data_IF_881575146021
#
_entry.id   IF_881575146021
#
_cell.length_a   1.000
_cell.length_b   1.000
_cell.length_c   1.000
_cell.angle_alpha   90.00
_cell.angle_beta   90.00
_cell.angle_gamma   90.00
#
_symmetry.space_group_name_H-M   'P 1'
#
loop_
_entity.id
_entity.type
_entity.pdbx_description
1 polymer ?
#
# COMPACT_ATOMS: atom_id res chain seq x y z
N UNK A 1 -24.75 -67.96 -11.14
CA UNK A 1 -24.60 -66.76 -12.04
C UNK A 1 -24.83 -65.60 -10.44
N UNK A 2 -23.69 -64.63 -9.97
CA UNK A 2 -23.74 -63.47 -9.38
C UNK A 2 -23.43 -61.79 -9.96
N UNK A 3 -24.38 -61.88 -10.23
CA UNK A 3 -24.20 -60.31 -11.47
C UNK A 3 -23.53 -59.19 -9.97
N UNK A 4 -22.43 -58.65 -10.84
CA UNK A 4 -21.85 -57.80 -9.96
C UNK A 4 -22.15 -56.25 -10.46
N UNK A 5 -23.17 -55.67 -10.03
CA UNK A 5 -22.99 -54.18 -9.87
C UNK A 5 -22.24 -53.57 -9.63
N UNK A 6 -21.41 -52.52 -10.65
CA UNK A 6 -20.67 -51.64 -11.06
C UNK A 6 -21.27 -50.40 -10.20
N UNK A 7 -20.93 -49.74 -9.34
CA UNK A 7 -21.45 -48.30 -9.07
C UNK A 7 -20.44 -47.59 -9.96
N UNK A 8 -21.30 -46.63 -10.75
CA UNK A 8 -20.16 -45.23 -10.97
C UNK A 8 -20.30 -44.44 -10.85
N UNK A 9 -19.65 -43.94 -9.59
CA UNK A 9 -19.49 -42.65 -8.83
C UNK A 9 -19.23 -41.51 -9.51
N UNK A 10 -20.08 -40.52 -9.71
CA UNK A 10 -19.89 -39.23 -10.68
C UNK A 10 -19.27 -38.66 -9.54
N UNK A 11 -17.80 -38.42 -9.69
CA UNK A 11 -17.14 -37.01 -9.06
C UNK A 11 -17.82 -35.97 -9.56
N UNK A 12 -18.81 -34.99 -9.24
CA UNK A 12 -18.70 -33.44 -9.73
C UNK A 12 -17.74 -33.28 -9.34
N UNK A 13 -16.88 -32.35 -10.33
CA UNK A 13 -15.60 -31.39 -10.03
C UNK A 13 -16.49 -30.40 -9.72
N UNK A 14 -16.69 -29.73 -8.07
CA UNK A 14 -16.68 -28.64 -8.15
C UNK A 14 -16.06 -27.50 -8.56
N UNK A 15 -15.49 -26.86 -9.27
CA UNK A 15 -14.76 -25.87 -9.84
C UNK A 15 -14.92 -24.63 -8.47
N UNK A 16 -13.83 -24.13 -7.81
CA UNK A 16 -14.18 -23.16 -7.20
C UNK A 16 -14.67 -22.30 -8.26
N UNK A 17 -15.52 -21.64 -8.13
CA UNK A 17 -16.05 -20.61 -8.28
C UNK A 17 -15.15 -19.02 -8.11
N UNK A 18 -14.24 -18.88 -9.05
CA UNK A 18 -13.14 -17.46 -9.40
C UNK A 18 -14.47 -16.45 -9.59
N UNK A 19 -14.95 -15.86 -8.20
CA UNK A 19 -15.95 -14.62 -7.65
C UNK A 19 -15.12 -13.69 -8.97
N UNK A 20 -15.48 -13.23 -10.17
CA UNK A 20 -15.86 -12.95 -11.06
C UNK A 20 -15.67 -11.24 -10.27
N UNK A 21 -14.77 -10.40 -10.00
CA UNK A 21 -14.88 -9.10 -9.70
C UNK A 21 -15.73 -8.28 -10.33
N UNK A 22 -17.03 -8.04 -10.61
CA UNK A 22 -17.69 -7.44 -11.17
C UNK A 22 -17.87 -5.69 -10.81
N UNK A 23 -16.51 -5.32 -10.92
CA UNK A 23 -15.95 -4.13 -10.82
C UNK A 23 -16.25 -3.31 -11.59
N UNK A 24 -16.53 -1.96 -12.57
CA UNK A 24 -16.48 -1.23 -13.90
C UNK A 24 -15.22 -1.76 -14.69
N UNK A 25 -15.22 -2.00 -15.58
CA UNK A 25 -13.57 -1.79 -16.43
C UNK A 25 -12.85 -0.74 -16.36
N UNK A 26 -11.79 -0.89 -16.18
CA UNK A 26 -10.98 0.37 -16.04
C UNK A 26 -11.01 0.89 -17.36
N UNK A 27 -11.26 2.54 -17.51
CA UNK A 27 -11.41 3.15 -18.53
C UNK A 27 -9.82 4.31 -18.10
N UNK A 28 -9.39 4.86 -19.28
CA UNK A 28 -8.80 5.76 -19.54
C UNK A 28 -9.29 6.99 -18.68
N UNK A 29 -8.19 7.62 -18.21
CA UNK A 29 -9.05 8.90 -17.30
C UNK A 29 -9.18 10.05 -18.95
N UNK A 30 -10.33 11.01 -17.95
CA UNK A 30 -10.31 12.26 -19.30
C UNK A 30 -9.59 13.02 -18.88
N UNK A 31 -8.89 13.66 -20.15
CA UNK A 31 -7.96 15.05 -19.88
C UNK A 31 -9.18 16.23 -20.66
N UNK A 32 -10.37 16.27 -20.37
CA UNK A 32 -10.39 18.04 -20.33
C UNK A 32 -10.51 18.94 -19.15
N UNK A 33 -9.88 19.68 -19.88
CA UNK A 33 -9.04 21.28 -18.58
C UNK A 33 -10.83 21.23 -17.83
N UNK A 34 -10.45 21.47 -16.72
CA UNK A 34 -11.72 21.89 -15.75
C UNK A 34 -12.21 20.67 -15.62
N UNK A 35 -12.56 19.59 -16.05
CA UNK A 35 -13.73 18.86 -15.77
C UNK A 35 -12.99 17.54 -15.14
N UNK A 36 -13.58 16.85 -14.27
CA UNK A 36 -13.21 15.34 -13.88
C UNK A 36 -12.69 14.78 -14.18
N UNK A 37 -11.54 13.73 -14.30
CA UNK A 37 -10.90 12.73 -14.83
C UNK A 37 -11.48 11.08 -14.60
N UNK A 38 -12.38 11.26 -13.86
CA UNK A 38 -13.09 10.25 -13.69
C UNK A 38 -14.83 10.40 -14.31
N UNK A 39 -14.84 9.89 -15.52
CA UNK A 39 -16.27 10.02 -16.42
C UNK A 39 -17.37 9.28 -16.15
N UNK A 40 -17.28 7.77 -15.36
CA UNK A 40 -18.27 7.04 -15.49
C UNK A 40 -18.91 7.39 -14.20
N UNK A 41 -20.20 6.62 -14.01
CA UNK A 41 -21.02 6.83 -12.74
C UNK A 41 -20.59 5.96 -11.76
N UNK A 42 -20.75 6.68 -10.41
CA UNK A 42 -20.26 5.79 -9.26
C UNK A 42 -21.05 4.52 -9.12
N UNK A 43 -19.62 3.83 -8.60
CA UNK A 43 -20.45 2.41 -8.21
C UNK A 43 -21.65 2.37 -6.98
N UNK A 44 -21.57 3.33 -6.17
CA UNK A 44 -22.49 3.70 -5.12
C UNK A 44 -23.22 4.80 -5.47
N UNK A 45 -24.03 4.35 -6.14
CA UNK A 45 -25.12 5.30 -7.08
C UNK A 45 -25.90 6.48 -6.13
N UNK A 46 -25.88 6.44 -4.99
CA UNK A 46 -26.79 7.05 -3.61
C UNK A 46 -25.49 7.80 -3.27
N UNK A 47 -24.03 7.59 -3.28
CA UNK A 47 -23.37 8.40 -2.49
C UNK A 47 -23.14 9.31 -2.61
N UNK A 48 -22.91 10.60 -1.72
CA UNK A 48 -22.71 11.99 -1.77
C UNK A 48 -21.52 12.42 -1.01
N UNK A 49 -20.76 13.13 -1.80
CA UNK A 49 -19.32 13.75 -0.87
C UNK A 49 -19.81 14.82 0.19
N UNK A 50 -19.39 15.01 1.33
CA UNK A 50 -19.92 15.45 2.23
C UNK A 50 -19.44 17.03 2.35
N UNK A 51 -18.22 17.23 1.22
CA UNK A 51 -17.86 18.40 0.51
C UNK A 51 -18.15 18.51 -0.67
N UNK A 52 -17.84 19.42 -1.55
CA UNK A 52 -17.34 19.60 -2.86
C UNK A 52 -16.01 19.14 -3.29
N UNK A 53 -15.05 19.33 -2.64
CA UNK A 53 -13.61 19.13 -2.58
C UNK A 53 -13.02 17.26 -2.48
N UNK A 54 -14.20 16.63 -2.01
CA UNK A 54 -13.80 15.39 -1.48
C UNK A 54 -13.35 13.93 -2.63
N UNK A 55 -14.38 14.11 -4.35
CA UNK A 55 -14.06 13.71 -4.90
C UNK A 55 -14.29 14.68 -6.25
N UNK A 56 -13.58 13.85 -7.08
CA UNK A 56 -14.25 14.04 -8.65
C UNK A 56 -13.26 15.67 -9.38
N UNK A 57 -12.36 15.92 -8.45
CA UNK A 57 -11.64 16.76 -8.27
C UNK A 57 -11.15 17.46 -10.31
N UNK A 58 -11.51 18.57 -10.51
CA UNK A 58 -10.94 19.01 -11.90
C UNK A 58 -9.75 18.53 -12.54
N UNK A 59 -9.67 18.17 -13.64
CA UNK A 59 -8.52 18.13 -14.48
C UNK A 59 -7.83 19.55 -14.37
N UNK A 60 -6.34 19.62 -14.37
CA UNK A 60 -5.61 20.84 -14.87
C UNK A 60 -4.36 19.62 -14.87
N UNK A 61 -4.02 20.44 -16.64
CA UNK A 61 -2.82 19.74 -16.99
C UNK A 61 -1.17 20.92 -16.15
N UNK A 62 -0.36 20.42 -16.24
CA UNK A 62 0.65 21.18 -15.61
C UNK A 62 1.80 21.36 -16.33
N UNK A 63 2.90 20.52 -16.39
CA UNK A 63 4.08 20.93 -17.13
C UNK A 63 4.84 19.40 -17.95
N UNK A 64 4.72 19.59 -19.18
CA UNK A 64 5.89 18.67 -19.65
C UNK A 64 6.98 18.10 -19.00
N UNK A 65 6.88 16.77 -19.11
CA UNK A 65 7.90 16.32 -18.40
C UNK A 65 8.54 15.22 -19.57
N UNK A 66 9.84 14.61 -18.85
CA UNK A 66 10.68 13.39 -19.98
C UNK A 66 10.85 12.44 -18.92
N UNK A 67 10.65 11.53 -19.50
CA UNK A 67 10.80 9.77 -18.67
C UNK A 67 12.10 9.32 -19.10
N UNK A 68 13.11 8.64 -17.90
CA UNK A 68 13.38 7.81 -18.25
C UNK A 68 13.39 6.30 -17.65
N UNK A 69 13.55 5.34 -18.30
CA UNK A 69 13.61 4.03 -17.53
C UNK A 69 14.86 3.73 -17.12
N UNK A 70 15.10 3.78 -15.63
CA UNK A 70 16.67 3.55 -15.15
C UNK A 70 17.01 1.98 -15.27
N UNK A 71 15.57 1.07 -15.30
CA UNK A 71 15.81 -0.72 -15.23
C UNK A 71 14.57 -0.95 -15.64
N UNK A 72 14.56 -2.00 -15.99
CA UNK A 72 13.67 -2.69 -16.76
C UNK A 72 13.20 -4.07 -16.19
N UNK A 73 13.96 -4.81 -15.62
CA UNK A 73 13.89 -6.04 -15.19
C UNK A 73 14.37 -6.30 -13.72
N UNK A 74 13.43 -5.33 -13.10
CA UNK A 74 12.97 -5.76 -11.91
C UNK A 74 11.90 -6.90 -11.59
N UNK A 75 12.31 -7.77 -11.02
CA UNK A 75 11.14 -8.09 -9.93
C UNK A 75 9.89 -7.61 -9.60
N UNK A 76 8.60 -8.20 -9.14
CA UNK A 76 7.86 -7.35 -8.39
C UNK A 76 7.96 -6.70 -7.01
N UNK A 77 8.52 -5.41 -7.48
CA UNK A 77 9.05 -4.40 -6.60
C UNK A 77 8.09 -3.72 -5.96
N UNK A 78 8.09 -3.70 -4.00
CA UNK A 78 7.08 -3.43 -3.32
C UNK A 78 7.47 -1.94 -2.85
N UNK A 79 8.72 -2.16 -2.62
CA UNK A 79 9.73 -0.48 -1.69
C UNK A 79 10.62 -0.19 -2.01
N UNK A 80 11.09 1.28 -2.00
CA UNK A 80 11.73 1.88 -2.33
C UNK A 80 12.29 2.92 -1.92
N UNK A 81 13.44 3.39 -1.19
CA UNK A 81 13.87 4.50 -0.51
C UNK A 81 15.47 4.41 -1.21
N UNK A 82 16.11 5.96 -1.04
CA UNK A 82 17.09 6.35 -1.18
C UNK A 82 18.26 6.43 0.27
N UNK A 83 19.37 5.99 -0.35
CA UNK A 83 20.69 6.01 0.49
C UNK A 83 21.12 7.24 0.80
N UNK A 84 21.48 7.81 1.58
CA UNK A 84 22.15 8.61 1.60
C UNK A 84 23.73 9.17 0.34
N UNK A 85 24.24 8.00 0.09
CA UNK A 85 25.08 8.74 -1.03
C UNK A 85 24.68 8.56 -2.28
N UNK A 86 23.07 8.54 -3.17
CA UNK A 86 22.63 8.38 -4.12
C UNK A 86 22.04 7.31 -4.46
N UNK A 87 22.68 5.86 -3.31
CA UNK A 87 22.13 4.68 -4.14
C UNK A 87 20.90 4.61 -3.65
N UNK A 88 20.14 3.74 -4.48
CA UNK A 88 18.36 2.61 -4.17
C UNK A 88 18.39 1.76 -2.84
N UNK A 89 17.92 1.62 -2.15
CA UNK A 89 17.21 0.19 -1.65
C UNK A 89 15.70 -0.23 -2.19
N UNK A 90 16.06 -1.39 -2.57
CA UNK A 90 14.97 -1.88 -3.25
C UNK A 90 14.35 -3.42 -2.72
N UNK A 91 12.71 -3.11 -2.60
CA UNK A 91 12.54 -4.76 -1.85
C UNK A 91 11.87 -5.06 -2.89
N UNK A 92 11.93 -6.36 -3.28
CA UNK A 92 11.55 -7.35 -4.16
C UNK A 92 10.35 -8.25 -3.84
N UNK A 93 9.25 -8.40 -3.70
CA UNK A 93 8.43 -9.08 -3.41
C UNK A 93 8.48 -10.54 -3.21
N UNK A 94 8.36 -10.90 -4.37
CA UNK A 94 8.94 -12.47 -4.38
C UNK A 94 10.04 -12.66 -5.77
N UNK A 95 11.30 -13.20 -4.80
CA UNK A 95 11.27 -14.28 -3.74
C UNK A 95 11.52 -13.91 -2.57
N UNK A 96 11.27 -12.34 -1.96
CA UNK A 96 11.49 -12.02 -0.78
C UNK A 96 13.02 -11.63 -0.62
N UNK A 97 13.71 -10.53 -1.60
CA UNK A 97 15.15 -9.60 -1.73
C UNK A 97 15.19 -8.41 -1.47
N UNK A 98 16.08 -8.24 -0.76
CA UNK A 98 16.14 -6.96 -0.74
C UNK A 98 17.45 -6.40 -1.87
N UNK A 99 17.98 -5.47 -2.60
CA UNK A 99 18.72 -4.77 -3.65
C UNK A 99 19.34 -3.72 -3.60
N UNK A 100 20.09 -3.36 -3.46
CA UNK A 100 20.80 -2.13 -4.20
C UNK A 100 20.80 -1.42 -5.90
N UNK A 101 20.53 -0.64 -6.16
CA UNK A 101 20.85 0.03 -7.46
C UNK A 101 21.52 1.04 -7.18
N UNK A 102 22.66 1.00 -7.88
CA UNK A 102 23.41 1.59 -7.62
C UNK A 102 23.12 2.87 -8.18
N UNK A 103 24.64 4.54 -8.26
CA UNK A 103 24.19 5.31 -9.59
C UNK A 103 24.60 5.23 -10.94
N UNK A 104 24.91 3.87 -11.28
CA UNK A 104 25.14 3.59 -12.96
C UNK A 104 24.32 2.75 -12.96
N UNK A 105 23.20 2.76 -12.21
CA UNK A 105 21.64 1.90 -12.08
C UNK A 105 22.40 0.31 -12.36
N UNK A 106 23.46 -0.18 -12.17
CA UNK A 106 24.20 -1.49 -11.62
C UNK A 106 23.00 -2.26 -10.37
N UNK A 107 22.54 -3.16 -10.53
CA UNK A 107 21.70 -3.85 -9.37
C UNK A 107 22.19 -4.95 -9.36
N UNK A 108 22.44 -4.47 -7.78
CA UNK A 108 23.04 -5.55 -6.76
C UNK A 108 22.21 -7.37 -7.12
N UNK A 109 23.11 -8.06 -6.63
CA UNK A 109 22.24 -9.52 -6.02
C UNK A 109 21.75 -9.02 -4.98
N UNK A 110 20.35 -10.19 -4.92
CA UNK A 110 20.42 -10.30 -3.53
C UNK A 110 20.54 -10.14 -2.20
N UNK A 111 20.64 -9.52 -1.72
CA UNK A 111 20.62 -9.48 0.21
C UNK A 111 21.04 -10.55 0.90
N UNK A 112 21.49 -11.99 0.94
CA UNK A 112 21.49 -13.05 1.58
C UNK A 112 20.99 -12.88 2.70
N UNK A 113 21.34 -11.77 4.03
CA UNK A 113 21.07 -11.62 5.02
C UNK A 113 19.98 -11.73 5.62
N UNK A 114 18.85 -11.50 4.63
CA UNK A 114 17.55 -10.97 5.04
C UNK A 114 16.52 -12.55 5.40
N UNK A 115 17.37 -13.52 5.18
CA UNK A 115 17.00 -15.15 4.94
C UNK A 115 16.60 -15.61 6.79
N UNK A 116 17.88 -14.61 7.01
CA UNK A 116 17.76 -14.64 8.89
C UNK A 116 16.93 -14.69 9.50
N UNK A 117 15.42 -13.63 9.27
CA UNK A 117 14.33 -13.44 9.52
C UNK A 117 13.18 -14.23 9.25
N UNK A 118 13.84 -15.15 8.45
CA UNK A 118 12.66 -16.06 7.76
C UNK A 118 12.34 -17.15 8.43
N UNK A 119 13.36 -17.52 9.72
CA UNK A 119 13.21 -18.99 10.57
C UNK A 119 12.92 -20.19 9.77
N UNK A 120 13.35 -20.34 8.38
CA UNK A 120 12.96 -20.95 7.87
C UNK A 120 11.81 -21.52 6.98
N UNK A 121 11.31 -20.72 6.57
CA UNK A 121 9.66 -20.07 5.98
C UNK A 121 10.42 -19.09 4.78
N UNK A 122 9.30 -19.15 4.00
CA UNK A 122 9.72 -17.85 2.78
C UNK A 122 8.68 -16.73 3.59
N UNK A 123 9.46 -15.66 2.99
CA UNK A 123 9.28 -14.61 2.83
C UNK A 123 8.41 -13.83 1.96
N UNK A 124 7.51 -12.57 1.89
CA UNK A 124 7.44 -11.60 1.12
C UNK A 124 7.85 -10.60 1.17
N UNK A 125 8.46 -9.74 0.86
CA UNK A 125 8.69 -8.39 1.56
C UNK A 125 7.65 -7.61 0.86
N UNK A 126 7.45 -6.26 1.26
CA UNK A 126 6.76 -5.43 1.18
C UNK A 126 7.18 -4.08 0.98
N UNK A 127 7.59 -2.57 2.37
CA UNK A 127 8.35 -1.92 2.13
C UNK A 127 9.64 -1.55 2.58
N UNK A 128 10.50 -0.66 2.18
CA UNK A 128 11.46 -0.63 2.99
C UNK A 128 12.00 0.95 3.20
N UNK A 129 12.89 1.35 4.03
CA UNK A 129 13.04 2.20 4.90
C UNK A 129 14.25 2.57 5.45
N UNK A 130 14.72 3.86 4.71
CA UNK A 130 16.40 4.48 5.31
C UNK A 130 16.00 5.19 6.59
N UNK A 131 16.53 4.59 7.19
CA UNK A 131 16.61 5.90 9.12
C UNK A 131 17.41 7.05 8.70
N UNK A 132 16.58 8.10 9.07
CA UNK A 132 16.83 9.59 8.91
C UNK A 132 18.37 9.80 9.44
N UNK A 133 18.94 8.97 10.58
CA UNK A 133 20.83 8.71 11.10
C UNK A 133 20.84 7.91 10.38
N UNK A 134 20.75 7.63 9.31
CA UNK A 134 21.59 6.67 8.64
C UNK A 134 23.13 6.47 8.06
N UNK A 135 23.87 8.30 8.42
CA UNK A 135 24.88 8.55 8.02
C UNK A 135 25.59 8.23 9.33
N UNK A 136 25.07 8.13 9.99
CA UNK A 136 25.33 7.37 12.07
C UNK A 136 25.59 5.97 12.60
N UNK A 137 23.85 5.50 12.19
CA UNK A 137 23.65 4.78 12.05
C UNK A 137 23.46 3.30 11.62
N UNK A 138 23.95 3.57 9.90
CA UNK A 138 23.74 2.47 8.64
C UNK A 138 22.42 1.53 9.01
N UNK A 139 21.67 2.20 9.85
CA UNK A 139 19.67 1.22 9.86
C UNK A 139 19.12 1.62 8.44
N UNK A 140 18.62 0.33 8.52
CA UNK A 140 17.58 0.43 7.69
C UNK A 140 16.21 -0.68 8.25
N UNK A 141 15.02 -0.56 7.68
CA UNK A 141 13.91 -0.84 8.49
C UNK A 141 13.08 -1.71 7.20
N UNK A 142 12.25 -2.75 7.21
CA UNK A 142 12.04 -3.25 6.26
C UNK A 142 10.46 -4.06 6.71
N UNK A 143 9.64 -4.59 5.81
CA UNK A 143 8.47 -4.85 6.27
C UNK A 143 8.26 -6.27 5.46
N UNK A 144 7.71 -7.09 6.34
CA UNK A 144 7.46 -7.99 5.19
C UNK A 144 6.23 -9.14 6.14
N UNK A 145 5.76 -10.39 5.17
CA UNK A 145 4.99 -11.09 5.60
C UNK A 145 6.05 -12.49 5.66
N UNK A 146 5.45 -13.53 6.73
CA UNK A 146 6.28 -15.42 6.20
C UNK A 146 4.68 -15.49 5.82
N UNK A 147 5.25 -16.97 5.11
CA UNK A 147 4.07 -17.79 4.58
C UNK A 147 4.65 -19.15 4.50
N UNK A 148 3.65 -20.03 4.22
CA UNK A 148 4.01 -21.00 4.04
C UNK A 148 2.99 -22.13 3.00
N UNK A 149 3.85 -23.03 2.21
CA UNK A 149 3.08 -23.05 1.15
C UNK A 149 2.49 -24.87 0.56
N UNK A 150 2.50 -25.29 1.96
CA UNK A 150 1.75 -26.48 2.10
C UNK A 150 0.59 -26.32 2.87
N UNK A 151 -0.55 -26.72 2.72
CA UNK A 151 -1.36 -27.37 1.69
C UNK A 151 -1.70 -25.84 0.19
N UNK A 152 -1.62 -24.94 0.98
CA UNK A 152 -2.03 -23.65 0.14
C UNK A 152 -1.02 -22.86 1.01
N UNK A 153 -0.67 -21.41 0.28
CA UNK A 153 0.55 -20.15 0.35
C UNK A 153 -0.66 -19.77 1.98
N UNK A 154 0.22 -19.69 2.76
CA UNK A 154 -0.77 -18.97 3.73
C UNK A 154 0.44 -17.81 4.65
N UNK A 155 0.22 -16.76 3.84
CA UNK A 155 0.72 -15.69 4.60
C UNK A 155 0.25 -15.23 6.18
N UNK A 156 1.35 -14.96 7.50
CA UNK A 156 0.61 -15.25 8.80
C UNK A 156 0.35 -13.51 9.21
N UNK A 157 1.41 -13.14 9.69
CA UNK A 157 1.75 -11.60 10.18
C UNK A 157 2.28 -10.69 9.26
N UNK A 158 2.03 -9.71 9.84
CA UNK A 158 2.98 -8.78 9.24
C UNK A 158 4.14 -8.05 10.11
N UNK A 159 5.27 -8.17 10.03
CA UNK A 159 6.37 -7.99 10.68
C UNK A 159 7.19 -6.85 10.20
N UNK A 160 8.08 -6.30 11.44
CA UNK A 160 8.74 -5.08 10.95
C UNK A 160 10.22 -5.38 11.58
N UNK A 161 11.12 -5.46 10.70
CA UNK A 161 12.62 -6.06 10.76
C UNK A 161 13.31 -4.29 10.41
N UNK A 162 14.67 -4.55 11.19
CA UNK A 162 15.89 -3.57 11.30
C UNK A 162 16.77 -4.70 11.22
N UNK A 163 17.91 -3.87 10.17
CA UNK A 163 19.21 -4.14 10.08
C UNK A 163 20.35 -2.98 9.94
N UNK A 164 21.70 -3.32 10.05
CA UNK A 164 22.70 -2.41 9.67
C UNK A 164 23.05 -2.88 8.48
N UNK A 165 23.11 -1.93 7.34
CA UNK A 165 23.65 -1.93 6.05
C UNK A 165 25.05 -1.19 6.37
N UNK A 166 26.14 -1.90 5.72
CA UNK A 166 27.67 -1.57 5.40
C UNK A 166 28.13 -1.86 3.96
N UNK A 167 28.35 -0.77 3.22
CA UNK A 167 28.33 -1.04 1.38
C UNK A 167 27.28 -1.84 1.16
N UNK A 168 27.49 -3.21 0.81
CA UNK A 168 26.37 -4.31 0.26
C UNK A 168 25.78 -5.53 0.64
N UNK A 169 26.74 -4.95 2.51
CA UNK A 169 26.50 -5.99 3.60
C UNK A 169 24.91 -6.00 4.08
N UNK A 170 24.25 -6.81 5.00
CA UNK A 170 23.67 -6.69 6.09
C UNK A 170 24.04 -7.27 7.36
N UNK A 171 23.93 -6.55 8.55
CA UNK A 171 24.51 -7.37 9.51
C UNK A 171 23.36 -7.04 10.82
N UNK A 172 23.22 -7.40 12.00
CA UNK A 172 22.43 -7.26 13.14
C UNK A 172 20.80 -7.30 12.55
N UNK A 173 20.41 -8.51 11.58
CA UNK A 173 19.07 -8.20 11.13
C UNK A 173 18.30 -8.93 12.34
N UNK A 174 17.22 -8.53 12.51
CA UNK A 174 16.64 -8.90 13.24
C UNK A 174 15.22 -8.37 13.10
N UNK A 175 13.85 -9.11 13.54
CA UNK A 175 12.74 -8.75 13.56
C UNK A 175 12.24 -8.00 15.47
N UNK A 176 11.62 -6.50 14.84
CA UNK A 176 11.41 -5.26 16.27
C UNK A 176 9.92 -5.55 16.44
N UNK A 177 9.11 -6.40 15.52
CA UNK A 177 7.56 -5.93 15.55
C UNK A 177 6.85 -7.25 14.87
N UNK A 178 5.87 -7.55 15.76
CA UNK A 178 4.84 -8.35 15.02
C UNK A 178 3.55 -8.32 14.98
N UNK A 179 2.65 -8.26 13.55
CA UNK A 179 1.17 -8.20 14.10
C UNK A 179 0.74 -9.15 14.72
N UNK A 180 -0.62 -9.04 15.49
CA UNK A 180 -1.34 -9.95 15.86
C UNK A 180 -3.21 -9.29 15.63
N UNK A 181 -3.75 -10.50 15.69
CA UNK A 181 -3.68 -11.86 15.99
C UNK A 181 -2.95 -12.52 14.83
N UNK A 182 -2.53 -13.79 15.23
CA UNK A 182 -2.05 -14.60 13.72
C UNK A 182 -2.85 -15.06 12.87
N UNK A 183 -2.67 -14.84 11.96
CA UNK A 183 -4.13 -14.84 10.22
C UNK A 183 -3.55 -16.21 9.97
N UNK A 184 -4.96 -16.97 9.93
CA UNK A 184 -5.05 -18.59 9.07
C UNK A 184 -5.23 -17.87 7.62
N UNK A 185 -4.74 -17.30 6.75
CA UNK A 185 -4.79 -16.73 5.64
C UNK A 185 -4.76 -18.03 4.60
N UNK A 186 -5.54 -18.22 3.72
CA UNK A 186 -5.37 -18.71 2.37
C UNK A 186 -5.21 -17.91 1.18
N UNK A 187 -3.66 -18.27 0.86
CA UNK A 187 -3.39 -17.41 -0.24
C UNK A 187 -2.33 -16.92 0.25
N UNK A 188 -1.81 -15.81 -0.67
CA UNK A 188 -0.70 -14.81 -0.52
C UNK A 188 -1.81 -13.63 0.08
N UNK A 189 -1.97 -13.88 0.99
CA UNK A 189 -3.24 -12.66 1.80
C UNK A 189 -3.30 -11.24 0.95
N UNK A 190 -3.90 -10.74 0.28
CA UNK A 190 -4.11 -9.15 -0.14
C UNK A 190 -4.15 -8.41 1.16
N UNK A 191 -4.20 -6.82 0.85
CA UNK A 191 -4.27 -6.02 2.29
C UNK A 191 -3.71 -6.08 3.21
N UNK A 192 -2.20 -6.24 3.32
CA UNK A 192 -1.28 -6.57 4.07
C UNK A 192 -1.16 -5.12 4.55
N UNK A 193 -0.94 -4.33 3.70
CA UNK A 193 0.06 -2.77 4.53
C UNK A 193 1.26 -3.50 4.29
N UNK A 194 2.03 -2.35 4.93
CA UNK A 194 3.14 -2.98 5.05
C UNK A 194 3.99 -1.53 5.30
N UNK A 195 3.52 -0.39 4.35
CA UNK A 195 4.09 1.07 4.44
C UNK A 195 4.76 1.72 5.49
N UNK A 196 5.92 2.02 5.66
CA UNK A 196 6.85 2.64 6.77
C UNK A 196 6.88 4.14 6.63
N UNK A 197 6.60 4.64 7.66
CA UNK A 197 6.89 6.45 7.30
C UNK A 197 7.49 6.69 8.75
N UNK A 198 8.87 7.72 9.00
CA UNK A 198 9.38 7.82 10.13
C UNK A 198 8.59 9.24 10.65
N UNK A 199 8.43 9.27 11.65
CA UNK A 199 8.02 10.67 12.63
C UNK A 199 9.11 11.22 12.34
N UNK A 200 9.03 12.48 13.03
CA UNK A 200 10.20 13.73 13.07
C UNK A 200 10.29 12.94 14.84
N UNK A 201 10.01 12.63 15.14
CA UNK A 201 10.76 11.86 16.54
C UNK A 201 11.37 10.83 16.71
N UNK A 202 11.66 10.08 15.27
CA UNK A 202 12.41 9.27 14.58
C UNK A 202 11.89 7.99 14.95
N UNK A 203 10.67 7.59 15.40
CA UNK A 203 9.80 6.52 15.73
C UNK A 203 9.38 6.04 14.14
N UNK A 204 8.80 5.02 14.15
CA UNK A 204 8.17 4.05 13.33
C UNK A 204 6.40 4.22 13.31
N UNK A 205 6.07 4.59 12.14
CA UNK A 205 4.69 4.86 11.76
C UNK A 205 4.43 3.44 10.63
N UNK A 206 3.79 2.70 10.75
CA UNK A 206 3.41 0.91 9.77
C UNK A 206 2.15 0.77 9.87
N UNK A 207 1.58 1.02 8.52
CA UNK A 207 0.59 0.37 8.45
C UNK A 207 0.22 -1.20 7.96
N UNK A 208 -0.95 -1.84 9.04
CA UNK A 208 -1.19 -2.99 8.71
C UNK A 208 -2.77 -3.11 7.97
N UNK A 209 -2.91 -3.69 6.89
CA UNK A 209 -4.01 -4.40 6.63
C UNK A 209 -5.21 -4.58 7.73
N UNK A 210 -6.35 -5.22 6.73
CA UNK A 210 -7.43 -5.19 7.84
C UNK A 210 -7.06 -7.46 6.92
N UNK A 211 -6.92 -7.73 6.07
CA UNK A 211 -6.20 -9.32 5.64
C UNK A 211 -7.24 -9.76 5.34
N UNK A 212 -8.33 -9.33 4.02
CA UNK A 212 -9.26 -9.28 3.43
C UNK A 212 -10.30 -10.01 4.79
N UNK A 213 -10.74 -9.67 5.47
CA UNK A 213 -11.81 -9.81 6.72
C UNK A 213 -12.69 -9.32 5.64
N UNK A 214 -13.90 -10.59 5.90
CA UNK A 214 -15.42 -10.33 5.59
C UNK A 214 -16.67 -11.44 6.21
N UNK A 215 -17.17 -10.67 5.86
CA UNK A 215 -18.77 -11.56 6.33
C UNK A 215 -18.70 -13.02 5.88
N UNK A 216 -17.84 -13.68 4.87
CA UNK A 216 -17.69 -15.02 4.34
C UNK A 216 -16.39 -15.39 4.82
N UNK A 217 -15.35 -15.00 5.57
CA UNK A 217 -14.31 -15.45 6.27
C UNK A 217 -14.68 -15.74 7.21
N UNK A 218 -13.84 -16.50 8.10
CA UNK A 218 -14.33 -17.23 9.33
C UNK A 218 -13.59 -16.14 10.54
N UNK A 219 -13.35 -15.00 9.93
CA UNK A 219 -12.49 -14.06 10.66
C UNK A 219 -13.38 -12.95 10.96
N UNK A 220 -12.96 -12.14 12.28
CA UNK A 220 -13.49 -11.25 12.56
C UNK A 220 -13.66 -9.63 11.65
N UNK A 221 -15.04 -9.81 10.87
CA UNK A 221 -14.98 -8.55 10.34
C UNK A 221 -14.61 -7.36 10.33
N UNK A 222 -15.11 -7.17 12.06
CA UNK A 222 -14.82 -5.93 12.70
C UNK A 222 -13.50 -5.80 13.36
N UNK A 223 -12.22 -6.54 13.15
CA UNK A 223 -10.79 -6.14 13.44
C UNK A 223 -10.53 -5.18 13.49
N UNK A 224 -10.40 -4.95 12.14
CA UNK A 224 -10.36 -3.11 12.22
C UNK A 224 -10.94 -1.97 13.13
N UNK A 225 -11.99 -2.32 13.81
CA UNK A 225 -12.35 -1.88 14.87
C UNK A 225 -12.20 -2.13 16.45
N UNK A 226 -11.84 -3.16 16.11
CA UNK A 226 -10.98 -3.74 18.07
C UNK A 226 -9.59 -3.40 18.00
N UNK A 227 -9.43 -2.51 19.35
CA UNK A 227 -7.92 -2.42 20.24
C UNK A 227 -7.24 -3.78 20.31
N UNK A 228 -7.69 -4.72 20.38
CA UNK A 228 -7.33 -5.96 20.98
C UNK A 228 -6.57 -6.85 19.35
N UNK A 229 -6.76 -6.13 18.52
CA UNK A 229 -6.06 -6.69 17.18
C UNK A 229 -5.07 -5.87 16.04
N UNK A 230 -4.34 -5.88 15.37
CA UNK A 230 -3.08 -4.65 14.57
C UNK A 230 -3.99 -4.44 13.42
N UNK A 231 -4.85 -5.52 12.94
CA UNK A 231 -5.96 -5.48 11.69
C UNK A 231 -6.33 -4.53 11.43
N UNK A 232 -5.84 -3.50 10.65
CA UNK A 232 -6.55 -2.28 9.59
C UNK A 232 -6.43 -1.50 10.57
N UNK A 233 -5.25 -1.23 10.75
CA UNK A 233 -4.40 -0.37 11.68
C UNK A 233 -2.76 0.75 11.38
N UNK A 234 -3.12 1.90 11.97
CA UNK A 234 -1.81 2.38 11.86
C UNK A 234 -0.81 2.07 12.74
N UNK A 235 0.54 1.60 13.35
CA UNK A 235 1.06 1.21 14.45
C UNK A 235 1.96 2.48 14.35
N UNK A 236 2.34 2.60 15.93
CA UNK A 236 3.50 3.45 16.31
C UNK A 236 4.17 3.27 17.19
N UNK A 237 5.45 3.00 16.79
CA UNK A 237 7.04 2.05 17.27
C UNK A 237 8.04 3.02 17.52
N UNK A 238 8.57 2.39 18.17
CA UNK A 238 10.17 2.86 18.40
C UNK A 238 11.38 2.13 17.26
N UNK A 239 11.68 2.54 17.49
CA UNK A 239 13.29 1.78 16.40
C UNK A 239 13.91 0.58 16.73
N UNK A 240 13.27 0.22 18.10
CA UNK A 240 13.82 -1.16 18.76
C UNK A 240 12.21 -1.77 19.05
N UNK A 241 11.09 -1.68 18.36
CA UNK A 241 9.78 -1.90 18.11
C UNK A 241 8.78 -1.84 19.41
N UNK A 242 9.41 -1.38 20.18
CA UNK A 242 8.23 -0.91 21.92
C UNK A 242 7.18 0.19 21.08
N UNK A 243 6.39 0.37 21.85
CA UNK A 243 5.21 0.95 21.79
C UNK A 243 5.76 2.72 21.91
N UNK A 244 5.79 3.39 21.05
CA UNK A 244 6.41 4.91 20.76
C UNK A 244 5.57 5.32 21.98
N UNK A 245 6.23 6.51 22.73
CA UNK A 245 5.87 7.48 23.24
C UNK A 245 4.67 7.83 23.31
N UNK A 246 3.49 8.30 23.94
CA UNK A 246 2.58 9.14 23.25
C UNK A 246 1.43 8.62 22.60
N UNK A 247 1.44 7.04 22.28
CA UNK A 247 0.41 6.38 21.88
C UNK A 247 -0.90 6.47 22.33
N UNK A 248 -1.92 6.97 22.00
CA UNK A 248 -3.26 6.67 22.10
C UNK A 248 -3.68 5.84 23.51
N UNK A 249 -3.67 4.79 23.30
CA UNK A 249 -4.16 3.55 23.86
C UNK A 249 -3.55 2.81 24.77
N UNK A 250 -2.40 3.47 25.16
CA UNK A 250 -1.41 3.07 25.96
C UNK A 250 -2.30 3.11 27.91
N UNK A 251 -1.88 1.78 28.04
CA UNK A 251 -2.46 1.52 29.80
C UNK A 251 -4.13 1.35 29.77
N UNK A 252 -4.72 1.68 27.98
CA UNK A 252 -6.26 0.84 28.26
C UNK A 252 -6.55 -0.56 28.50
N UNK A 253 -7.33 -1.02 28.90
CA UNK A 253 -7.29 -2.24 29.35
C UNK A 253 -7.80 -3.22 27.68
N UNK A 254 -7.81 -4.39 27.70
CA UNK A 254 -7.46 -4.81 25.96
C UNK A 254 -7.19 -4.22 25.28
N UNK A 255 -6.62 -3.07 24.93
CA UNK A 255 -6.01 -2.42 23.98
C UNK A 255 -4.48 -2.47 23.37
N UNK A 256 -4.10 -2.85 22.64
CA UNK A 256 -2.43 -2.96 22.07
C UNK A 256 -2.24 -1.63 21.91
N UNK A 257 -1.10 -1.25 23.02
CA UNK A 257 -0.19 -0.13 22.91
C UNK A 257 0.41 0.33 21.90
N UNK A 258 0.26 -0.23 20.64
CA UNK A 258 1.56 0.30 19.59
C UNK A 258 0.06 0.81 18.55
N UNK A 259 -0.98 1.04 18.44
CA UNK A 259 -2.23 1.26 17.57
C UNK A 259 -1.92 3.03 17.83
N UNK A 260 -2.06 3.10 17.12
CA UNK A 260 -1.79 4.76 16.69
C UNK A 260 -3.56 5.17 15.96
N UNK A 261 -4.15 4.60 15.10
CA UNK A 261 -5.21 4.67 14.12
C UNK A 261 -5.89 3.45 13.81
N UNK A 262 -7.31 3.58 13.98
CA UNK A 262 -7.81 2.32 13.52
C UNK A 262 -8.76 2.42 12.10
N UNK A 263 -10.01 1.10 12.08
CA UNK A 263 -10.79 1.36 10.97
C UNK A 263 -10.33 1.65 9.76
N UNK A 264 -9.31 0.84 9.10
CA UNK A 264 -8.77 1.04 8.14
C UNK A 264 -8.68 -0.18 7.38
N UNK A 265 -8.91 -0.41 5.68
CA UNK A 265 -9.07 -1.78 4.96
C UNK A 265 -7.52 -2.01 4.42
N UNK A 266 -7.28 -1.71 3.60
CA UNK A 266 -6.10 -1.64 3.31
C UNK A 266 -5.02 -0.32 2.42
N UNK A 267 -4.24 0.00 3.85
CA UNK A 267 -3.47 1.19 3.66
C UNK A 267 -2.20 0.55 2.92
N UNK A 268 -1.63 1.20 1.59
CA UNK A 268 -0.95 0.41 0.72
C UNK A 268 0.25 2.13 0.56
N UNK A 269 -0.59 3.04 1.03
CA UNK A 269 0.44 4.06 0.62
C UNK A 269 0.70 4.99 2.61
N UNK A 270 1.81 5.63 2.82
CA UNK A 270 1.96 6.05 4.41
C UNK A 270 2.89 7.39 3.49
N UNK A 271 2.75 8.51 4.00
CA UNK A 271 3.65 9.71 4.20
C UNK A 271 3.43 10.92 4.89
N UNK A 272 4.63 11.63 5.31
CA UNK A 272 4.43 12.82 5.87
C UNK A 272 4.38 13.61 4.97
N UNK A 273 3.40 14.89 4.87
CA UNK A 273 3.72 16.37 4.25
C UNK A 273 4.98 17.30 5.02
N UNK A 274 5.85 16.87 4.23
CA UNK A 274 6.69 17.40 5.09
C UNK A 274 6.49 19.31 5.49
N UNK A 275 5.80 19.84 4.81
CA UNK A 275 5.63 21.49 5.20
C UNK A 275 4.53 21.08 6.36
N UNK A 276 3.98 20.51 6.49
CA UNK A 276 3.09 20.29 7.73
C UNK A 276 2.69 19.32 8.96
N UNK A 277 3.67 18.72 8.56
CA UNK A 277 4.08 17.35 9.35
C UNK A 277 2.86 16.37 9.56
N UNK A 278 1.81 16.56 8.60
CA UNK A 278 0.84 15.34 8.76
C UNK A 278 1.14 14.18 7.99
N UNK A 279 0.91 13.28 8.96
CA UNK A 279 0.47 11.79 8.42
C UNK A 279 -0.65 11.42 7.01
N UNK A 280 -0.19 11.24 6.17
CA UNK A 280 -1.37 10.63 4.99
C UNK A 280 -0.57 9.67 4.31
N UNK A 281 -2.45 8.97 4.24
CA UNK A 281 -2.12 7.44 3.97
C UNK A 281 -3.22 7.52 3.00
N UNK A 282 -2.89 6.76 1.94
CA UNK A 282 -3.94 6.00 1.08
C UNK A 282 -4.58 4.24 1.22
N UNK A 283 -5.45 4.38 1.06
CA UNK A 283 -6.11 2.69 1.00
C UNK A 283 -7.06 2.20 -0.01
N UNK A 284 -7.40 0.75 -0.15
CA UNK A 284 -8.00 0.80 -1.47
C UNK A 284 -9.45 0.15 -0.56
N UNK A 285 -10.31 0.67 -1.70
CA UNK A 285 -11.41 0.38 -1.06
C UNK A 285 -11.98 -0.98 -1.62
N UNK A 286 -13.14 -1.77 -1.55
CA UNK A 286 -13.72 -2.75 -2.26
C UNK A 286 -14.16 -2.55 -3.38
N UNK A 287 -15.23 -2.30 -4.10
CA UNK A 287 -16.06 -1.49 -5.18
C UNK A 287 -15.75 -0.36 -5.19
N UNK A 288 -15.38 0.59 -5.38
CA UNK A 288 -15.10 2.17 -5.28
C UNK A 288 -14.73 2.32 -3.71
N UNK A 289 -14.80 3.58 -3.46
CA UNK A 289 -14.15 3.95 -2.43
C UNK A 289 -13.07 3.90 -1.41
N UNK A 290 -11.79 3.69 -2.69
CA UNK A 290 -11.08 4.27 -2.49
C UNK A 290 -10.84 5.71 -1.99
N UNK A 291 -9.28 5.74 -0.81
CA UNK A 291 -9.68 6.82 -0.04
C UNK A 291 -8.23 7.44 0.01
N UNK A 292 -7.73 9.04 0.54
CA UNK A 292 -7.04 9.03 0.78
C UNK A 292 -7.36 10.18 2.34
N UNK A 293 -6.65 9.59 3.11
CA UNK A 293 -6.75 9.80 4.93
C UNK A 293 -5.62 11.24 5.14
N UNK A 294 -5.79 11.72 6.09
CA UNK A 294 -4.95 12.35 7.09
C UNK A 294 -5.02 11.67 8.19
N UNK A 295 -3.85 10.79 8.35
CA UNK A 295 -3.82 10.28 10.04
C UNK A 295 -3.42 10.76 11.12
N UNK A 296 -4.88 10.85 11.97
CA UNK A 296 -4.84 11.22 13.31
C UNK A 296 -4.56 10.59 14.52
N UNK A 297 -4.36 10.53 15.74
CA UNK A 297 -4.04 9.89 16.42
C UNK A 297 -5.16 9.82 17.61
N UNK A 298 -5.09 8.61 17.64
CA UNK A 298 -6.43 7.77 18.04
C UNK A 298 -7.60 7.79 17.38
N UNK A 299 -7.46 8.53 15.97
CA UNK A 299 -8.74 8.43 15.42
C UNK A 299 -9.64 6.88 14.82
N UNK A 300 -10.61 6.49 14.29
CA UNK A 300 -11.25 5.48 13.65
C UNK A 300 -11.69 5.88 11.98
N UNK A 301 -10.98 5.58 11.10
CA UNK A 301 -11.43 6.04 9.56
C UNK A 301 -12.59 4.81 9.34
N UNK A 302 -13.36 3.90 10.01
CA UNK A 302 -14.54 3.26 10.16
C UNK A 302 -14.91 2.09 9.30
N UNK A 303 -13.87 1.47 8.51
CA UNK A 303 -13.48 0.15 7.62
C UNK A 303 -14.20 -1.02 9.08
N UNK A 304 -15.22 -1.79 8.71
CA UNK A 304 -15.93 -1.77 7.62
C UNK A 304 -17.39 -1.28 8.14
N UNK A 305 -17.88 -0.27 9.10
CA UNK A 305 -18.51 0.41 9.35
C UNK A 305 -19.24 1.64 8.62
N UNK A 306 -18.20 2.53 7.86
CA UNK A 306 -18.81 3.55 6.94
C UNK A 306 -17.82 3.08 5.80
N UNK A 307 -18.29 3.09 4.98
CA UNK A 307 -17.25 3.27 3.33
C UNK A 307 -18.09 3.59 1.81
N UNK A 308 -17.57 4.61 1.18
CA UNK A 308 -17.45 5.31 0.21
C UNK A 308 -17.88 4.41 -0.91
N UNK A 309 -17.65 2.58 -0.72
CA UNK A 309 -17.57 1.26 -1.38
C UNK A 309 -18.58 0.81 -1.58
N UNK A 310 -18.58 -0.49 -2.20
CA UNK A 310 -19.79 -1.24 -2.07
C UNK A 310 -19.05 -2.75 -2.11
N UNK A 311 -19.77 -3.63 -1.43
CA UNK A 311 -18.91 -5.42 -2.01
C UNK A 311 -19.37 -5.35 -3.23
N UNK A 312 -17.80 -6.37 -3.77
CA UNK A 312 -17.91 -7.04 -5.15
C UNK A 312 -18.97 -7.64 -5.43
N UNK A 313 -20.24 -8.42 -5.17
CA UNK A 313 -21.38 -8.62 -5.59
C UNK A 313 -22.27 -7.34 -6.09
N UNK A 314 -21.98 -6.14 -5.77
CA UNK A 314 -22.88 -5.18 -6.00
C UNK A 314 -23.99 -4.51 -4.83
N UNK A 315 -23.25 -5.22 -3.47
CA UNK A 315 -24.40 -4.79 -2.57
C UNK A 315 -23.62 -4.01 -1.27
N UNK A 316 -24.27 -3.61 -0.44
CA UNK A 316 -23.85 -2.35 0.68
C UNK A 316 -23.04 -3.14 1.43
N UNK A 317 -21.82 -2.16 2.03
CA UNK A 317 -21.46 -2.95 3.05
C UNK A 317 -21.76 -2.38 4.03
N UNK A 318 -22.05 -3.61 5.55
CA UNK A 318 -22.84 -3.12 6.75
C UNK A 318 -24.01 -2.95 6.32
N UNK A 319 -24.49 -1.70 7.11
CA UNK A 319 -25.56 -0.22 6.69
C UNK A 319 -25.18 0.19 5.65
N UNK A 320 -24.46 0.15 4.92
CA UNK A 320 -24.44 1.25 3.54
C UNK A 320 -24.26 2.66 3.90
N UNK A 321 -24.03 2.58 5.15
CA UNK A 321 -23.63 4.49 5.78
C UNK A 321 -21.89 4.70 5.00
N UNK A 322 -21.66 6.21 4.63
CA UNK A 322 -20.73 6.63 4.29
C UNK A 322 -19.98 7.43 5.64
N UNK A 323 -20.69 8.04 6.27
CA UNK A 323 -20.48 8.54 7.73
C UNK A 323 -21.19 8.33 8.78
N UNK A 324 -20.21 8.33 10.04
CA UNK A 324 -20.60 8.01 11.77
C UNK A 324 -20.12 9.14 12.51
N UNK A 325 -20.85 9.38 13.18
CA UNK A 325 -20.14 10.14 14.64
C UNK A 325 -19.27 9.35 15.47
N UNK A 326 -17.98 10.18 15.25
CA UNK A 326 -17.08 9.39 15.76
C UNK A 326 -16.16 8.42 15.01
N UNK A 327 -16.23 8.54 13.62
CA UNK A 327 -15.41 7.91 12.32
C UNK A 327 -14.97 9.21 11.60
N UNK A 328 -13.54 9.32 11.01
CA UNK A 328 -13.10 9.99 10.40
C UNK A 328 -13.86 10.18 8.59
N UNK A 329 -13.43 11.42 8.15
CA UNK A 329 -13.60 10.89 6.50
C UNK A 329 -12.56 11.23 6.05
N UNK A 330 -12.50 10.25 4.96
CA UNK A 330 -11.46 10.99 3.85
C UNK A 330 -11.11 12.17 3.29
N UNK A 331 -10.24 12.64 3.36
CA UNK A 331 -9.87 14.08 2.49
C UNK A 331 -10.23 13.92 0.80
N UNK A 332 -10.11 12.36 0.21
CA UNK A 332 -10.08 12.71 -0.96
C UNK A 332 -10.66 11.28 -1.43
N UNK A 333 -11.93 10.80 -1.97
CA UNK A 333 -12.03 9.54 -2.25
C UNK A 333 -12.29 8.70 -4.07
N UNK A 334 -12.11 7.87 -4.43
CA UNK A 334 -12.37 7.70 -5.97
C UNK A 334 -13.76 6.39 -5.99
N UNK A 335 -14.78 6.49 -6.59
CA UNK A 335 -15.68 6.38 -7.11
C UNK A 335 -15.50 5.89 -8.79
N UNK A 336 -15.88 5.20 -9.52
CA UNK A 336 -15.43 4.05 -9.21
C UNK A 336 -13.68 3.74 -8.64
N UNK A 337 -13.57 2.71 -8.08
CA UNK A 337 -12.10 2.50 -8.23
C UNK A 337 -10.86 2.41 -8.58
N UNK A 338 -9.82 2.99 -8.23
CA UNK A 338 -8.08 3.24 -9.23
C UNK A 338 -7.06 2.58 -8.57
N UNK A 339 -7.67 1.68 -7.32
CA UNK A 339 -6.46 1.23 -6.50
C UNK A 339 -5.02 2.00 -6.45
N UNK A 340 -5.44 2.93 -5.21
CA UNK A 340 -4.26 3.77 -4.98
C UNK A 340 -3.27 2.72 -4.32
N UNK A 341 -1.93 3.46 -4.39
CA UNK A 341 -0.60 2.53 -3.39
C UNK A 341 -0.12 3.38 -3.17
N UNK A 342 1.44 3.59 -3.08
CA UNK A 342 2.21 4.36 -2.74
C UNK A 342 1.89 5.67 -2.88
N UNK A 343 2.28 6.57 -2.25
CA UNK A 343 2.28 8.02 -2.41
C UNK A 343 3.49 8.77 -1.63
N UNK A 344 3.55 10.30 -2.85
CA UNK A 344 4.66 11.17 -2.17
C UNK A 344 4.43 12.51 -2.22
N UNK A 345 4.74 13.25 -1.45
CA UNK A 345 4.36 14.82 -1.30
C UNK A 345 5.87 14.93 -1.90
N UNK A 346 5.35 16.13 -3.15
CA UNK A 346 6.45 17.13 -3.96
C UNK A 346 6.44 18.44 -3.37
N UNK A 347 8.12 18.43 -2.93
CA UNK A 347 8.26 19.79 -2.13
C UNK A 347 9.44 20.07 -3.03
N UNK A 348 10.55 19.56 -4.11
CA UNK A 348 11.38 19.93 -4.67
C UNK A 348 11.01 20.87 -5.15
N UNK A 349 12.79 21.27 -5.59
CA UNK A 349 12.21 22.70 -6.65
C UNK A 349 12.58 22.25 -8.04
N UNK A 350 12.73 21.06 -8.56
CA UNK A 350 13.23 20.61 -10.12
C UNK A 350 11.63 20.44 -10.84
N UNK A 351 10.89 20.96 -10.08
CA UNK A 351 9.68 20.97 -11.06
C UNK A 351 8.74 22.21 -10.15
N UNK A 352 9.40 23.38 -10.23
CA UNK A 352 8.50 24.19 -9.27
C UNK A 352 6.69 24.55 -9.57
N UNK A 353 6.22 24.16 -10.61
CA UNK A 353 4.64 23.62 -10.99
C UNK A 353 3.75 23.01 -9.98
N UNK A 354 5.05 21.88 -9.83
CA UNK A 354 4.52 20.63 -8.92
C UNK A 354 4.66 20.73 -7.58
N UNK A 355 5.09 21.86 -6.83
CA UNK A 355 4.95 22.35 -5.58
C UNK A 355 3.49 22.17 -4.47
N UNK A 356 3.26 21.72 -3.89
CA UNK A 356 2.07 21.40 -3.27
C UNK A 356 1.32 20.26 -3.89
N UNK A 357 1.94 18.87 -4.24
CA UNK A 357 1.30 18.03 -4.94
C UNK A 357 1.58 16.78 -3.79
N UNK A 358 0.74 16.06 -3.99
CA UNK A 358 0.55 14.67 -3.81
C UNK A 358 0.56 13.46 -4.98
N UNK A 359 1.98 12.55 -5.36
CA UNK A 359 1.57 11.71 -5.90
C UNK A 359 1.00 10.19 -5.58
N UNK A 360 0.22 10.11 -6.10
CA UNK A 360 -0.34 8.59 -5.56
C UNK A 360 0.10 7.82 -7.02
N UNK A 361 0.71 6.54 -6.64
CA UNK A 361 0.38 5.06 -7.72
C UNK A 361 -0.29 4.64 -7.78
N UNK A 362 -1.59 4.36 -9.10
CA UNK A 362 -2.65 4.03 -9.10
C UNK A 362 -2.40 2.32 -10.09
N UNK A 363 -2.52 1.93 -9.42
CA UNK A 363 -2.84 0.03 -9.70
C UNK A 363 -3.96 -0.26 -11.05
N UNK A 364 -5.17 -0.30 -10.81
CA UNK A 364 -5.86 -0.20 -11.54
C UNK A 364 -6.04 1.02 -12.60
N UNK A 365 -6.35 1.92 -11.97
CA UNK A 365 -6.29 3.11 -12.93
C UNK A 365 -5.14 3.00 -13.62
N UNK A 366 -3.76 2.75 -13.67
CA UNK A 366 -2.70 2.14 -14.79
C UNK A 366 -1.63 3.76 -14.66
N UNK A 367 -2.16 4.64 -13.75
CA UNK A 367 -1.41 6.03 -13.90
C UNK A 367 -0.89 6.73 -12.81
N UNK A 368 0.19 7.47 -12.94
CA UNK A 368 0.50 7.88 -11.59
C UNK A 368 -0.32 9.56 -11.45
N UNK A 369 -1.16 9.28 -10.40
CA UNK A 369 -1.70 10.64 -9.84
C UNK A 369 -1.16 11.86 -9.44
N UNK A 370 -1.24 12.99 -9.71
CA UNK A 370 -0.84 14.15 -9.38
C UNK A 370 -1.96 14.52 -8.80
N UNK A 371 -2.35 14.78 -7.59
CA UNK A 371 -3.26 15.84 -6.95
C UNK A 371 -2.71 16.99 -6.64
N UNK A 372 -3.20 18.50 -6.96
CA UNK A 372 -2.97 19.75 -6.20
C UNK A 372 -3.46 19.62 -5.34
N UNK A 373 -2.76 20.13 -4.08
CA UNK A 373 -3.62 20.22 -2.58
C UNK A 373 -3.59 22.11 -2.13
N UNK A 374 -4.79 22.39 -1.66
CA UNK A 374 -4.82 23.35 -0.85
C UNK A 374 -5.37 23.48 -0.02
N UNK A 375 -4.97 23.94 1.25
CA UNK A 375 -5.72 23.80 2.88
C UNK A 375 -5.73 22.54 3.09
N UNK A 376 -5.00 21.13 2.90
CA UNK A 376 -4.97 20.02 2.83
C UNK A 376 -6.32 19.24 2.44
N UNK A 377 -6.63 20.14 1.12
CA UNK A 377 -7.87 19.71 0.36
C UNK A 377 -7.52 19.22 -1.19
N UNK A 378 -7.78 18.23 -1.80
CA UNK A 378 -7.65 18.00 -3.05
C UNK A 378 -8.57 19.34 -4.06
N UNK A 379 -7.83 20.15 -4.79
CA UNK A 379 -8.04 21.07 -5.72
C UNK A 379 -7.94 20.89 -7.24
N UNK A 380 -7.18 19.79 -7.60
CA UNK A 380 -7.05 19.17 -8.64
C UNK A 380 -6.09 17.98 -8.59
N UNK A 381 -7.04 17.08 -10.34
CA UNK A 381 -6.58 15.91 -10.28
C UNK A 381 -5.56 15.66 -11.86
N UNK A 382 -4.52 15.71 -12.32
CA UNK A 382 -3.26 14.99 -13.07
C UNK A 382 -3.09 13.51 -13.27
N UNK A 383 -3.96 12.73 -14.48
CA UNK A 383 -3.43 11.51 -14.46
C UNK A 383 -2.01 11.72 -15.68
N UNK A 384 -0.97 11.02 -15.27
CA UNK A 384 0.31 10.89 -15.59
C UNK A 384 1.29 9.63 -15.70
N UNK A 385 1.69 9.54 -16.95
CA UNK A 385 2.22 8.19 -17.68
C UNK A 385 1.20 7.41 -17.97
N UNK A 386 0.02 7.72 -18.40
CA UNK A 386 -0.85 7.01 -19.22
C UNK A 386 -1.18 5.89 -20.60
N UNK A 387 0.40 6.46 -21.23
CA UNK A 387 1.07 6.12 -22.32
C UNK A 387 1.92 4.76 -21.98
N UNK A 388 1.94 4.16 -20.61
CA UNK A 388 2.75 3.52 -19.85
C UNK A 388 2.19 2.00 -19.85
N UNK A 389 0.81 2.23 -19.69
CA UNK A 389 -0.53 1.60 -19.42
C UNK A 389 -0.11 0.44 -18.32
N UNK A 390 0.52 0.27 -17.30
CA UNK A 390 0.46 -0.21 -16.73
C UNK A 390 0.07 -0.42 -15.20
N UNK A 391 0.33 -1.08 -14.14
CA UNK A 391 -0.06 -0.70 -12.59
C UNK A 391 1.16 0.16 -12.21
N UNK A 392 0.71 1.17 -11.48
CA UNK A 392 2.00 1.73 -11.10
C UNK A 392 1.91 1.39 -9.19
N UNK A 393 2.95 0.76 -8.61
CA UNK A 393 3.03 0.67 -7.30
C UNK A 393 3.77 1.39 -6.30
N UNK A 394 4.41 2.37 -6.11
CA UNK A 394 5.58 2.93 -5.68
C UNK A 394 6.13 4.35 -6.65
N UNK A 395 5.69 5.28 -5.87
CA UNK A 395 6.14 6.29 -6.14
C UNK A 395 6.96 7.19 -4.66
N UNK A 396 8.19 7.84 -5.29
CA UNK A 396 9.15 8.45 -4.41
C UNK A 396 9.48 9.65 -5.25
N UNK A 397 10.25 11.03 -4.71
CA UNK A 397 10.78 12.13 -4.83
C UNK A 397 11.84 11.79 -4.37
N UNK A 398 13.20 11.99 -5.42
CA UNK A 398 14.35 11.67 -4.90
C UNK A 398 15.20 13.15 -4.55
N UNK A 399 15.97 12.73 -4.05
CA UNK A 399 17.52 14.06 -3.30
C UNK A 399 17.39 14.91 -4.29
N UNK A 400 17.96 14.49 -5.11
CA UNK A 400 17.47 15.85 -6.76
C UNK A 400 16.53 16.35 -7.08
N UNK A 401 15.63 15.70 -6.76
CA UNK A 401 14.41 16.40 -7.05
C UNK A 401 13.47 16.25 -8.29
N UNK A 402 13.75 14.49 -8.72
CA UNK A 402 12.98 14.28 -9.38
C UNK A 402 12.00 12.89 -8.97
N UNK A 403 11.17 12.73 -9.98
CA UNK A 403 10.00 11.74 -9.69
C UNK A 403 10.88 10.35 -10.01
N UNK A 404 10.71 9.24 -8.98
CA UNK A 404 10.68 8.35 -9.03
C UNK A 404 9.47 7.52 -9.30
N UNK A 405 9.49 6.14 -9.93
CA UNK A 405 8.29 5.75 -9.97
C UNK A 405 8.34 3.99 -10.35
N UNK A 406 8.01 3.43 -9.55
CA UNK A 406 8.11 2.00 -9.43
C UNK A 406 6.92 1.26 -10.49
N UNK A 407 6.34 0.75 -11.64
CA UNK A 407 5.93 -0.03 -12.34
C UNK A 407 5.28 -1.72 -11.56
N UNK A 408 3.86 -2.09 -12.02
CA UNK A 408 3.65 -3.44 -11.02
C UNK A 408 3.28 -4.16 -12.25
N UNK A 409 4.02 -5.73 -11.83
CA UNK A 409 3.43 -6.47 -13.75
C UNK A 409 1.81 -6.85 -12.96
N UNK A 410 1.55 -6.98 -11.98
CA UNK A 410 0.29 -7.33 -11.32
C UNK A 410 0.68 -8.71 -10.19
N UNK A 411 -0.07 -8.74 -9.31
CA UNK A 411 0.18 -9.73 -8.30
C UNK A 411 -0.45 -11.23 -8.40
N UNK A 412 -1.54 -11.40 -9.18
CA UNK A 412 -2.19 -12.56 -9.23
C UNK A 412 -1.56 -13.86 -9.97
N UNK A 413 -0.46 -14.29 -10.20
CA UNK A 413 0.07 -15.35 -10.69
C UNK A 413 1.53 -15.00 -10.63
N UNK A 414 2.13 -14.46 -9.20
CA UNK A 414 3.91 -14.63 -8.94
C UNK A 414 4.17 -15.73 -8.56
N UNK A 415 5.18 -16.84 -8.94
CA UNK A 415 5.78 -17.57 -8.75
C UNK A 415 7.35 -17.56 -8.97
N UNK A 416 8.28 -18.16 -8.49
CA UNK A 416 9.65 -18.34 -8.60
C UNK A 416 10.14 -17.82 -10.31
N UNK A 417 9.32 -18.43 -10.49
CA UNK A 417 9.43 -18.45 -12.65
C UNK A 417 8.35 -17.04 -13.32
N UNK A 418 8.16 -16.13 -12.50
CA UNK A 418 7.76 -15.04 -13.25
C UNK A 418 8.87 -14.23 -14.07
N UNK A 419 8.41 -14.21 -14.85
CA UNK A 419 9.65 -13.00 -15.57
C UNK A 419 9.88 -11.88 -14.87
N UNK A 420 10.84 -11.12 -14.93
CA UNK A 420 10.94 -9.57 -14.43
C UNK A 420 11.03 -8.50 -15.15
N UNK A 421 9.53 -8.02 -15.11
CA UNK A 421 8.64 -6.68 -15.55
C UNK A 421 8.74 -5.57 -15.14
N UNK A 422 9.25 -5.56 -13.90
CA UNK A 422 9.02 -4.09 -12.95
C UNK A 422 9.98 -3.29 -13.32
N UNK A 423 9.54 -1.78 -13.76
CA UNK A 423 10.15 -0.85 -14.53
C UNK A 423 10.93 0.24 -13.51
N UNK A 424 11.64 0.76 -13.38
CA UNK A 424 12.24 1.77 -12.54
C UNK A 424 11.78 2.95 -13.17
N UNK A 425 10.76 4.11 -13.25
CA UNK A 425 10.60 5.45 -14.03
C UNK A 425 11.48 6.51 -13.51
N UNK A 426 12.12 7.66 -13.90
CA UNK A 426 12.64 8.57 -13.63
C UNK A 426 12.36 9.73 -14.20
N UNK A 427 11.00 10.65 -13.96
CA UNK A 427 10.94 11.79 -14.08
C UNK A 427 11.37 13.16 -14.07
N UNK A 428 11.81 13.96 -15.19
CA UNK A 428 12.79 15.49 -15.26
C UNK A 428 12.15 16.42 -15.99
N UNK A 429 12.45 17.02 -16.20
CA UNK A 429 12.29 18.74 -16.86
C UNK A 429 12.52 17.91 -18.28
N UNK A 430 11.70 18.52 -19.09
CA UNK A 430 11.86 18.53 -20.79
C UNK A 430 12.81 19.65 -20.88
#
# INVERSE_FOLDING_TARGET
MRRIATFVMWLALVAPAAFAQNTLPPQPPATVEGQPIETRKPEKADDKPLFPEQTRAPYHASVPFKVTTLIDNLHVTWGMDFLPDGRMLLSERLPGALRILDKNNVLSPPLPEIMSVAAGKEIVLLDVAVDPRFSRNHRIFFTFCDFVREPQLNDTNTYVASARLDGDRLSDVKVIFRSVPQWPAKGLGGKTGGRIAFGRDGNLFVTIGDRDTSPQTTIDWFAAQKLGSHLGKVIHITPEGAPAPGNPFVGQAGALPEIWATGLRSPEGLAFDPATGLLWESELGPRGGDEINIIKKGANYGWPVITHGMDYPGVPIGDGITAKEGMEQPVYYWDPASDPAGIAFYRGNLFPQWKNSLFVAMMNGKFLDRLTLSNNKVVAEEPLLMDVNTRFRVVRVGPDGAVYVLTDSGTANIGPNTPPTTKLLKLTPK
#
